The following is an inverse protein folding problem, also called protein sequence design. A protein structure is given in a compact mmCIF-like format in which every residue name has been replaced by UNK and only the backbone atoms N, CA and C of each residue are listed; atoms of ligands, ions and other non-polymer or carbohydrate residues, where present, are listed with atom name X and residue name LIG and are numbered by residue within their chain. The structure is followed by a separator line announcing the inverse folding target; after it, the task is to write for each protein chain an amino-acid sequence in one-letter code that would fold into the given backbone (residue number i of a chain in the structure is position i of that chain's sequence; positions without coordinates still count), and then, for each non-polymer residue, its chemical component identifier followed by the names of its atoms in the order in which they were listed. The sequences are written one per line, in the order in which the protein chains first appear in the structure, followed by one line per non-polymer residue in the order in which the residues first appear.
data_IF_403964622755
#
_entry.id   IF_403964622755
#
_cell.length_a   1.000
_cell.length_b   1.000
_cell.length_c   1.000
_cell.angle_alpha   90.00
_cell.angle_beta   90.00
_cell.angle_gamma   90.00
#
_symmetry.space_group_name_H-M   'P 1'
#
loop_
_entity.id
_entity.type
_entity.pdbx_description
1 polymer ?
#
# COMPACT_ATOMS: atom_id res chain seq x y z
N UNK A 1 -10.36 -2.91 2.37
CA UNK A 1 -8.70 -2.69 2.35
C UNK A 1 -8.66 -4.23 2.23
N UNK A 2 -7.62 -4.76 1.36
CA UNK A 2 -7.32 -6.07 0.86
C UNK A 2 -5.99 -5.97 -0.32
N UNK A 3 -5.94 -7.27 -0.31
CA UNK A 3 -4.37 -7.82 -1.25
C UNK A 3 -5.25 -6.99 -3.14
N UNK A 4 -4.49 -6.68 -3.59
CA UNK A 4 -5.02 -6.28 -4.85
C UNK A 4 -4.67 -6.73 -6.20
N UNK A 5 -4.68 -7.10 -6.85
CA UNK A 5 -3.79 -7.91 -8.27
C UNK A 5 -2.78 -6.97 -8.66
N UNK A 6 -1.47 -6.59 -8.93
CA UNK A 6 -1.19 -6.01 -9.85
C UNK A 6 -0.63 -6.47 -10.86
N UNK A 7 -0.45 -5.51 -12.08
CA UNK A 7 -0.61 -5.52 -13.13
C UNK A 7 0.87 -4.26 -13.73
N UNK A 8 1.63 -4.80 -14.73
CA UNK A 8 2.56 -3.78 -15.29
C UNK A 8 1.87 -2.08 -15.91
N UNK A 9 2.81 -1.31 -15.39
CA UNK A 9 2.22 0.28 -15.06
C UNK A 9 1.01 0.62 -14.11
N UNK A 10 0.62 -0.40 -12.94
CA UNK A 10 -0.56 -0.47 -12.35
C UNK A 10 -0.15 1.64 -11.82
N UNK A 11 -1.27 2.33 -11.76
CA UNK A 11 -1.25 3.33 -10.76
C UNK A 11 -1.54 3.54 -9.39
N UNK A 12 -1.53 4.56 -8.81
CA UNK A 12 -2.32 4.62 -7.54
C UNK A 12 -3.02 5.07 -7.73
N UNK A 13 -3.80 5.83 -8.90
CA UNK A 13 -5.08 6.33 -9.00
C UNK A 13 -5.78 5.11 -9.38
N UNK A 14 -5.60 3.77 -10.58
CA UNK A 14 -6.05 2.81 -10.78
C UNK A 14 -6.00 1.92 -9.75
N UNK A 15 -5.01 1.90 -8.47
CA UNK A 15 -5.88 0.65 -7.79
C UNK A 15 -6.41 1.29 -6.71
N UNK A 16 -7.21 2.04 -6.28
CA UNK A 16 -7.75 2.86 -6.26
C UNK A 16 -9.14 2.85 -6.17
N UNK A 17 -9.31 3.26 -7.56
CA UNK A 17 -10.71 2.89 -8.33
C UNK A 17 -11.19 1.19 -8.20
N UNK A 18 -10.00 0.44 -8.11
CA UNK A 18 -10.21 -1.04 -8.57
C UNK A 18 -10.58 -1.29 -7.21
N UNK A 19 -10.08 -0.91 -5.85
CA UNK A 19 -10.66 -1.03 -4.48
C UNK A 19 -12.24 -0.58 -4.06
N UNK A 20 -12.79 0.17 -5.30
CA UNK A 20 -14.02 0.50 -5.20
C UNK A 20 -14.27 2.40 -5.02
N UNK A 21 -13.11 3.13 -4.97
CA UNK A 21 -12.51 4.40 -4.55
C UNK A 21 -12.46 4.43 -3.03
N UNK A 22 -12.43 5.39 -2.26
CA UNK A 22 -12.94 5.79 -0.54
C UNK A 22 -13.89 5.49 -0.15
N UNK A 23 -13.68 5.10 1.62
CA UNK A 23 -14.82 5.55 2.58
C UNK A 23 -14.98 6.70 2.62
N UNK A 24 -16.41 7.03 2.90
CA UNK A 24 -16.74 8.28 3.38
C UNK A 24 -15.62 8.79 4.96
N UNK A 25 -14.24 8.48 5.65
CA UNK A 25 -14.38 8.56 6.79
C UNK A 25 -12.46 8.26 6.32
N UNK A 26 -12.08 8.08 4.90
CA UNK A 26 -10.90 8.85 4.61
C UNK A 26 -10.64 10.15 4.39
N UNK A 27 -9.34 9.72 4.64
CA UNK A 27 -8.16 11.78 4.70
C UNK A 27 -7.46 11.27 3.84
N UNK A 28 -7.79 11.83 2.64
CA UNK A 28 -7.48 11.56 1.04
C UNK A 28 -5.68 11.97 0.84
N UNK A 29 -6.09 13.23 1.75
CA UNK A 29 -5.06 14.09 1.67
C UNK A 29 -3.97 13.15 1.71
N UNK A 30 -3.50 12.66 2.40
CA UNK A 30 -2.33 12.10 3.23
C UNK A 30 -2.33 10.53 3.49
N UNK A 31 -2.60 10.47 2.22
CA UNK A 31 -2.06 8.34 1.61
C UNK A 31 -0.74 8.73 1.50
N UNK A 32 -0.02 7.52 1.69
CA UNK A 32 1.50 7.19 1.33
C UNK A 32 1.62 5.50 0.60
N UNK A 33 2.34 5.68 0.22
CA UNK A 33 2.97 4.46 -1.28
C UNK A 33 4.08 4.37 -0.05
N UNK A 34 4.20 2.98 0.60
CA UNK A 34 5.14 2.33 1.47
C UNK A 34 5.66 1.35 0.57
N UNK A 35 6.46 1.77 0.25
CA UNK A 35 7.61 0.84 -0.56
C UNK A 35 9.04 0.14 0.19
N UNK A 36 9.00 -1.24 -0.01
CA UNK A 36 9.98 -1.88 0.58
C UNK A 36 10.80 -2.34 -0.17
N UNK A 37 12.26 -1.96 -0.38
CA UNK A 37 13.00 -2.81 -1.24
C UNK A 37 14.95 -3.10 -0.72
N UNK A 38 15.00 -4.54 -0.82
CA UNK A 38 16.22 -4.19 -0.31
C UNK A 38 16.77 -3.71 0.86
N UNK A 39 15.81 -3.59 2.10
CA UNK A 39 15.92 -3.34 3.77
C UNK A 39 15.80 -2.20 3.80
N UNK A 40 15.41 -1.34 2.70
CA UNK A 40 15.21 -0.14 2.87
C UNK A 40 13.93 0.43 2.31
N UNK A 41 13.17 0.98 3.30
CA UNK A 41 11.53 1.23 3.39
C UNK A 41 11.57 2.93 2.68
N UNK A 42 11.26 3.27 1.51
CA UNK A 42 10.63 4.43 1.00
C UNK A 42 9.31 4.51 1.22
N UNK A 43 8.88 6.28 1.43
CA UNK A 43 7.70 6.63 1.88
C UNK A 43 7.11 7.56 0.78
N UNK A 44 6.37 7.10 0.07
CA UNK A 44 6.07 8.20 -1.29
C UNK A 44 4.11 9.09 -0.60
N UNK A 45 4.34 10.10 -0.29
CA UNK A 45 3.37 10.74 0.33
C UNK A 45 2.56 10.99 -0.95
N UNK A 46 1.29 10.87 -0.79
CA UNK A 46 0.43 11.49 -2.20
C UNK A 46 -0.80 11.67 -1.43
N UNK A 47 -1.34 13.02 -2.06
CA UNK A 47 -2.19 13.88 -1.59
C UNK A 47 -3.54 13.19 -3.17
N UNK A 48 -4.14 12.52 -2.69
CA UNK A 48 -5.54 12.00 -3.80
C UNK A 48 -6.24 12.83 -4.13
N UNK A 49 -6.75 14.00 -2.79
CA UNK A 49 -7.66 14.77 -3.63
C UNK A 49 -7.49 15.70 -5.02
N UNK A 50 -5.68 15.97 -4.67
CA UNK A 50 -5.13 16.45 -6.01
C UNK A 50 -5.55 15.42 -7.61
N UNK A 51 -5.06 14.16 -7.06
CA UNK A 51 -5.01 12.77 -7.72
C UNK A 51 -6.30 13.01 -8.62
N UNK A 52 -7.30 12.31 -7.92
CA UNK A 52 -8.25 11.88 -7.98
C UNK A 52 -9.96 12.97 -8.18
N UNK A 53 -9.77 14.32 -7.40
CA UNK A 53 -10.65 15.12 -7.64
C UNK A 53 -10.53 16.59 -8.30
N UNK A 54 -8.86 16.75 -8.40
CA UNK A 54 -8.85 17.68 -9.23
C UNK A 54 -7.94 17.44 -10.55
N UNK A 55 -7.91 15.66 -10.55
CA UNK A 55 -7.61 14.75 -11.87
C UNK A 55 -5.49 15.72 -12.26
N UNK A 56 -4.82 15.66 -10.65
CA UNK A 56 -3.61 16.17 -11.43
C UNK A 56 -2.58 15.25 -11.45
N UNK A 57 -2.75 14.20 -12.81
CA UNK A 57 -2.01 13.25 -13.26
C UNK A 57 -0.28 12.78 -12.87
N UNK A 58 0.18 14.31 -12.67
CA UNK A 58 1.64 14.32 -12.35
C UNK A 58 2.11 13.59 -11.11
N UNK A 59 0.89 13.30 -10.30
CA UNK A 59 1.14 12.73 -9.07
C UNK A 59 0.72 11.22 -8.35
N UNK A 60 0.30 10.86 -9.98
CA UNK A 60 -0.09 9.55 -9.74
C UNK A 60 0.90 8.54 -10.23
N UNK A 61 1.07 7.72 -8.85
CA UNK A 61 2.41 6.98 -8.76
C UNK A 61 2.29 5.36 -9.39
N UNK A 62 3.64 4.96 -10.04
CA UNK A 62 3.45 4.17 -10.63
C UNK A 62 3.55 2.96 -9.37
N UNK A 63 3.07 1.71 -8.72
CA UNK A 63 2.92 1.08 -7.74
C UNK A 63 4.00 -0.40 -8.50
N UNK A 64 4.77 -0.61 -7.62
CA UNK A 64 5.39 -1.99 -7.58
C UNK A 64 4.95 -3.30 -7.17
N UNK A 65 5.56 -4.55 -7.96
CA UNK A 65 5.29 -5.77 -6.55
C UNK A 65 5.21 -5.51 -4.83
N UNK A 66 4.65 -5.76 -4.21
CA UNK A 66 4.53 -5.46 -2.95
C UNK A 66 4.74 -3.79 -2.53
N UNK A 67 4.19 -3.09 -2.89
CA UNK A 67 4.24 -1.90 -2.38
C UNK A 67 2.77 -2.11 -1.79
N UNK A 68 2.59 -1.35 -0.77
CA UNK A 68 0.92 -1.20 0.13
C UNK A 68 0.91 0.40 -0.30
N UNK A 69 -0.39 0.31 -0.10
CA UNK A 69 -0.73 1.49 -0.35
C UNK A 69 -1.77 1.69 1.29
N UNK A 70 -1.45 3.14 1.73
CA UNK A 70 -1.92 3.35 3.20
C UNK A 70 -2.81 4.18 2.96
N UNK A 71 -4.14 4.29 3.07
CA UNK A 71 -5.04 5.54 3.56
C UNK A 71 -5.76 5.87 4.64
N UNK A 72 -5.07 7.05 5.61
CA UNK A 72 -5.44 7.49 7.07
C UNK A 72 -7.40 7.88 7.11
N UNK A 73 -7.72 7.38 8.51
CA UNK A 73 -8.77 7.95 8.72
C UNK A 73 -8.74 9.28 9.46
N UNK A 74 -7.45 9.44 9.92
CA UNK A 74 -7.39 10.67 11.07
C UNK A 74 -6.13 10.94 10.63
N UNK A 75 -5.15 12.64 10.39
CA UNK A 75 -4.55 12.96 10.36
C UNK A 75 -3.27 12.73 11.02
N UNK A 76 -1.96 12.56 10.24
CA UNK A 76 -0.62 11.76 10.64
C UNK A 76 -0.09 13.08 11.12
N UNK A 77 0.20 13.56 12.52
CA UNK A 77 1.19 14.43 13.07
C UNK A 77 2.04 14.45 12.31
N UNK A 78 2.90 13.24 12.65
CA UNK A 78 3.96 12.35 12.25
C UNK A 78 4.60 11.31 11.81
N UNK A 79 4.62 11.45 10.39
CA UNK A 79 5.00 9.90 10.15
C UNK A 79 6.00 9.32 9.92
N UNK A 80 6.92 10.24 10.08
CA UNK A 80 8.10 8.67 10.44
C UNK A 80 7.74 8.40 11.94
N UNK A 81 7.32 8.48 12.87
CA UNK A 81 6.70 7.75 14.11
C UNK A 81 5.53 6.90 14.36
N UNK A 82 4.60 7.12 13.13
CA UNK A 82 3.53 6.26 12.44
C UNK A 82 4.26 5.20 11.94
N UNK A 83 4.55 5.15 10.78
CA UNK A 83 5.41 4.26 10.39
C UNK A 83 6.37 3.08 11.30
N UNK A 84 7.41 3.70 12.25
CA UNK A 84 7.78 3.16 13.21
C UNK A 84 7.09 1.97 13.93
N UNK A 85 5.58 2.37 14.28
CA UNK A 85 4.93 1.35 14.76
C UNK A 85 4.38 0.36 13.97
N UNK A 86 4.24 0.20 12.73
CA UNK A 86 3.90 -0.50 11.61
C UNK A 86 4.57 -1.04 10.37
N UNK A 87 5.60 -0.74 10.52
CA UNK A 87 6.66 -1.42 9.90
C UNK A 87 7.03 -2.41 10.17
N UNK A 88 6.99 -3.05 11.65
CA UNK A 88 7.14 -4.39 11.77
C UNK A 88 5.89 -5.46 11.53
N UNK A 89 4.88 -5.07 11.40
CA UNK A 89 3.51 -5.63 11.03
C UNK A 89 3.79 -5.74 9.52
N UNK A 90 4.10 -4.45 8.39
CA UNK A 90 4.23 -4.78 7.34
C UNK A 90 5.27 -5.66 6.63
N UNK A 91 6.47 -5.83 7.56
CA UNK A 91 7.68 -6.99 6.93
C UNK A 91 7.54 -8.26 7.46
N UNK A 92 5.88 -8.37 7.75
CA UNK A 92 5.35 -9.68 8.00
C UNK A 92 4.42 -10.40 6.85
N UNK A 93 3.75 -9.07 6.26
CA UNK A 93 3.26 -9.36 5.02
C UNK A 93 3.69 -9.48 3.24
N UNK A 94 5.18 -9.07 3.41
CA UNK A 94 6.02 -8.75 2.43
C UNK A 94 7.04 -10.64 2.45
N UNK A 95 6.61 -10.97 3.50
CA UNK A 95 7.44 -12.28 3.15
C UNK A 95 6.53 -13.51 2.36
N UNK A 96 7.29 -13.93 1.67
CA UNK A 96 6.51 -15.06 0.68
C UNK A 96 6.30 -16.38 1.84
N UNK A 97 5.02 -16.42 1.53
CA UNK A 97 4.14 -17.43 2.22
C UNK A 97 4.83 -18.95 1.61
N UNK A 98 5.78 -18.97 1.95
CA UNK A 98 6.29 -20.42 1.99
C UNK A 98 6.14 -21.68 2.57
N UNK A 99 5.23 -21.08 3.70
CA UNK A 99 5.47 -21.69 5.14
C UNK A 99 3.89 -22.57 4.52
N UNK A 100 2.88 -22.35 3.95
CA UNK A 100 1.81 -23.08 3.40
C UNK A 100 2.10 -24.26 2.82
N UNK A 101 2.72 -23.75 1.62
CA UNK A 101 3.23 -25.19 0.55
C UNK A 101 3.70 -26.45 1.25
N UNK A 102 4.67 -25.77 2.01
CA UNK A 102 5.74 -27.19 3.49
C UNK A 102 4.30 -27.79 3.88
N UNK A 103 3.43 -27.07 4.87
CA UNK A 103 2.31 -28.37 5.27
C UNK A 103 1.51 -28.95 4.52
N UNK A 104 1.28 -28.46 3.54
CA UNK A 104 0.51 -29.32 2.32
C UNK A 104 1.83 -30.50 1.92
N UNK A 105 2.54 -30.37 1.62
CA UNK A 105 3.54 -31.05 0.83
C UNK A 105 4.05 -32.14 2.42
N UNK A 106 3.99 -31.88 3.18
CA UNK A 106 3.95 -33.13 4.77
C UNK A 106 2.45 -33.90 5.05
N UNK A 107 1.85 -33.33 4.74
CA UNK A 107 0.07 -34.25 4.86
C UNK A 107 0.04 -35.00 3.91
N UNK A 108 0.98 -35.24 2.81
CA UNK A 108 1.20 -35.74 1.70
C UNK A 108 2.33 -36.80 1.64
N UNK A 109 2.98 -36.96 3.02
CA UNK A 109 3.56 -38.22 3.41
C UNK A 109 2.93 -39.08 4.38
#
# INVERSE_FOLDING_TARGET
PGPAPYFPNLTLGQLIAQAGGWTDGARYDEAAVIRSAAGVTEILTVDLRRLLLEGEKRIDQYLKPNDVVFVPRTPIANWNAFINQIAPTFTLINQPLYTILSIKALKDF
#
